data_IF_009112147402
#
_entry.id   IF_009112147402
#
_cell.length_a   1.000
_cell.length_b   1.000
_cell.length_c   1.000
_cell.angle_alpha   90.00
_cell.angle_beta   90.00
_cell.angle_gamma   90.00
#
_symmetry.space_group_name_H-M   'P 1'
#
loop_
_entity.id
_entity.type
_entity.pdbx_description
1 polymer ?
#
# COMPACT_ATOMS: atom_id res chain seq x y z
N UNK A 1 -0.56 14.48 20.47
CA UNK A 1 -1.51 13.63 20.00
C UNK A 1 -1.82 13.85 18.11
N UNK A 2 -2.18 12.31 17.63
CA UNK A 2 -1.93 12.49 15.94
C UNK A 2 -3.32 13.25 15.46
N UNK A 3 -3.07 14.30 14.48
CA UNK A 3 -4.04 15.29 14.26
C UNK A 3 -4.07 14.95 12.54
N UNK A 4 -5.33 14.74 11.88
CA UNK A 4 -5.92 14.34 10.35
C UNK A 4 -5.35 15.86 9.93
N UNK A 5 -4.73 16.04 8.43
CA UNK A 5 -4.58 17.25 7.77
C UNK A 5 -5.77 17.08 6.71
N UNK A 6 -6.45 17.82 6.33
CA UNK A 6 -7.53 17.38 5.43
C UNK A 6 -6.97 18.47 4.27
N UNK A 7 -6.52 18.02 3.10
CA UNK A 7 -6.47 18.15 1.62
C UNK A 7 -7.31 17.92 0.47
N UNK A 8 -7.86 19.14 -0.04
CA UNK A 8 -8.92 18.82 -0.94
C UNK A 8 -8.12 17.55 -2.25
N UNK A 9 -8.96 16.49 -2.50
CA UNK A 9 -8.94 15.12 -3.14
C UNK A 9 -8.91 15.54 -4.66
N UNK A 10 -8.07 15.57 -5.23
CA UNK A 10 -7.94 15.78 -7.03
C UNK A 10 -8.45 14.34 -7.50
N UNK A 11 -8.22 13.37 -6.53
CA UNK A 11 -8.59 12.08 -7.27
C UNK A 11 -9.63 11.27 -6.70
N UNK A 12 -10.32 10.67 -7.00
CA UNK A 12 -11.07 10.11 -6.14
C UNK A 12 -10.43 8.73 -5.42
N UNK A 13 -10.62 8.16 -4.09
CA UNK A 13 -9.99 6.77 -3.64
C UNK A 13 -10.42 5.73 -4.35
N UNK A 14 -10.01 4.93 -4.62
CA UNK A 14 -9.85 3.89 -5.31
C UNK A 14 -11.48 2.84 -4.10
N UNK A 15 -11.99 2.38 -5.15
CA UNK A 15 -13.33 1.42 -4.24
C UNK A 15 -12.89 0.15 -4.60
N UNK A 16 -13.64 -0.57 -3.82
CA UNK A 16 -13.26 -1.83 -3.91
C UNK A 16 -14.83 -2.62 -5.26
N UNK A 17 -14.12 -2.79 -6.27
CA UNK A 17 -15.35 -3.26 -7.27
C UNK A 17 -15.77 -4.97 -7.62
N UNK A 18 -16.77 -5.56 -8.54
CA UNK A 18 -17.00 -6.93 -8.62
C UNK A 18 -17.69 -7.55 -7.85
N UNK A 19 -18.48 -6.59 -6.89
CA UNK A 19 -19.24 -7.07 -5.82
C UNK A 19 -18.11 -7.42 -3.96
N UNK A 20 -16.94 -7.24 -4.43
CA UNK A 20 -16.28 -7.02 -3.44
C UNK A 20 -16.17 -6.27 -2.08
N UNK A 21 -16.91 -5.51 -2.34
CA UNK A 21 -17.71 -4.08 -1.02
C UNK A 21 -18.67 -4.44 -0.43
N UNK A 22 -19.18 -5.25 -0.53
CA UNK A 22 -20.08 -6.50 0.26
C UNK A 22 -19.36 -7.42 0.77
N UNK A 23 -18.44 -7.90 0.62
CA UNK A 23 -17.20 -8.66 1.73
C UNK A 23 -17.03 -7.83 2.90
N UNK A 24 -16.52 -6.34 3.07
CA UNK A 24 -16.36 -5.77 4.05
C UNK A 24 -17.10 -5.68 5.12
N UNK A 25 -18.57 -6.38 5.00
CA UNK A 25 -20.18 -5.86 5.53
C UNK A 25 -20.33 -6.94 5.98
N UNK A 26 -19.97 -8.10 5.45
CA UNK A 26 -20.41 -9.60 5.55
C UNK A 26 -20.08 -10.18 7.30
N UNK A 27 -20.22 -11.33 7.76
CA UNK A 27 -19.58 -11.97 8.71
C UNK A 27 -18.41 -12.64 8.21
N UNK A 28 -17.28 -11.71 8.49
CA UNK A 28 -15.49 -12.15 8.24
C UNK A 28 -15.26 -13.12 9.45
N UNK A 29 -15.90 -13.82 10.30
CA UNK A 29 -15.05 -14.75 10.99
C UNK A 29 -14.65 -16.05 10.40
N UNK A 30 -14.80 -16.14 9.20
CA UNK A 30 -14.60 -17.49 8.06
C UNK A 30 -14.30 -16.44 7.14
N UNK A 31 -12.65 -17.22 6.83
CA UNK A 31 -12.53 -16.83 5.05
C UNK A 31 -13.45 -17.05 3.90
N UNK A 32 -14.35 -15.88 3.40
CA UNK A 32 -15.12 -16.36 2.61
C UNK A 32 -14.43 -16.98 1.16
N UNK A 33 -14.75 -18.03 0.37
CA UNK A 33 -14.21 -18.79 -0.53
C UNK A 33 -14.45 -17.81 -1.43
N UNK A 34 -13.92 -17.38 -3.07
CA UNK A 34 -14.57 -17.31 -4.23
C UNK A 34 -15.82 -17.76 -4.89
N UNK A 35 -15.92 -19.57 -4.19
CA UNK A 35 -17.01 -20.02 -5.25
C UNK A 35 -17.92 -19.92 -3.65
N UNK A 36 -18.59 -19.34 -2.63
CA UNK A 36 -18.89 -19.23 -1.59
C UNK A 36 -20.08 -19.04 -2.66
N UNK A 37 -21.13 -19.77 -2.06
CA UNK A 37 -22.71 -19.57 -2.32
C UNK A 37 -23.64 -18.58 -1.68
N UNK A 38 -22.91 -17.67 -0.77
CA UNK A 38 -23.49 -17.24 -0.02
C UNK A 38 -24.42 -15.59 -0.37
N UNK A 39 -26.05 -15.91 0.29
CA UNK A 39 -26.88 -14.67 -0.20
C UNK A 39 -26.78 -14.14 -0.20
N UNK A 40 -26.58 -12.94 -1.44
CA UNK A 40 -26.21 -11.31 -1.67
C UNK A 40 -25.02 -11.28 -2.03
N UNK A 41 -24.15 -12.09 -1.66
CA UNK A 41 -23.03 -11.72 -2.57
C UNK A 41 -22.64 -12.37 -3.81
N UNK A 42 -22.51 -12.02 -5.08
CA UNK A 42 -22.15 -12.65 -5.93
C UNK A 42 -20.86 -11.75 -6.55
N UNK A 43 -19.96 -12.70 -6.52
CA UNK A 43 -18.50 -12.66 -6.64
C UNK A 43 -18.26 -12.73 -8.30
N UNK A 44 -17.22 -12.13 -9.50
CA UNK A 44 -17.19 -12.44 -10.40
C UNK A 44 -15.97 -13.74 -10.30
N UNK A 45 -16.05 -14.68 -10.34
CA UNK A 45 -15.28 -15.97 -9.81
C UNK A 45 -14.62 -16.29 -11.31
N UNK A 46 -14.75 -15.95 -12.27
CA UNK A 46 -14.05 -16.06 -13.61
C UNK A 46 -12.88 -14.74 -13.69
N UNK A 47 -12.96 -13.42 -13.87
CA UNK A 47 -12.70 -12.79 -13.59
C UNK A 47 -11.33 -12.46 -12.65
N UNK A 48 -12.38 -12.79 -10.94
CA UNK A 48 -11.41 -12.77 -9.38
C UNK A 48 -10.05 -13.31 -9.53
N UNK A 49 -10.24 -15.12 -10.16
CA UNK A 49 -9.61 -15.81 -10.12
C UNK A 49 -8.47 -15.80 -11.48
N UNK A 50 -8.30 -14.86 -11.86
CA UNK A 50 -7.15 -14.77 -13.44
C UNK A 50 -6.43 -14.23 -13.13
N UNK A 51 -5.70 -13.88 -12.39
CA UNK A 51 -4.26 -13.04 -11.97
C UNK A 51 -3.02 -13.06 -13.30
N UNK A 52 -3.29 -11.68 -14.01
CA UNK A 52 -2.87 -11.46 -14.97
C UNK A 52 -1.13 -11.56 -14.34
N UNK A 53 0.09 -12.17 -15.91
CA UNK A 53 1.17 -12.30 -15.61
C UNK A 53 1.74 -11.17 -15.77
N UNK A 54 3.11 -10.93 -15.16
CA UNK A 54 4.52 -9.53 -15.55
C UNK A 54 4.27 -9.21 -16.85
N UNK A 55 4.34 -10.04 -17.86
CA UNK A 55 4.76 -9.94 -19.52
C UNK A 55 3.47 -9.05 -20.34
N UNK A 56 2.42 -9.86 -19.46
CA UNK A 56 0.81 -9.09 -19.96
C UNK A 56 1.01 -7.63 -19.41
N UNK A 57 1.55 -7.09 -18.59
CA UNK A 57 0.95 -5.91 -17.79
C UNK A 57 2.04 -4.31 -18.71
N UNK A 58 0.97 -3.52 -18.72
CA UNK A 58 1.53 -2.26 -19.44
C UNK A 58 2.16 -1.68 -17.85
N UNK A 59 3.09 -1.69 -17.13
CA UNK A 59 4.10 -0.92 -16.77
C UNK A 59 3.84 0.52 -16.99
N UNK A 60 3.98 0.80 -17.56
CA UNK A 60 3.58 2.72 -18.00
C UNK A 60 2.26 2.69 -17.19
N UNK A 61 1.24 2.36 -17.22
CA UNK A 61 0.11 2.28 -16.32
C UNK A 61 -0.05 2.56 -15.39
N UNK A 62 1.10 1.87 -14.30
CA UNK A 62 1.30 1.87 -13.09
C UNK A 62 2.02 3.07 -12.71
N UNK A 63 1.56 3.50 -11.72
CA UNK A 63 2.01 4.75 -11.24
C UNK A 63 3.24 4.36 -10.20
N UNK A 64 3.88 4.97 -10.37
CA UNK A 64 5.51 5.02 -9.91
C UNK A 64 5.69 5.24 -8.45
N UNK A 65 6.24 4.96 -7.66
CA UNK A 65 6.71 5.17 -6.10
C UNK A 65 7.62 6.67 -6.11
N UNK A 66 6.79 7.04 -5.45
CA UNK A 66 7.31 8.81 -5.50
C UNK A 66 7.51 9.01 -3.79
N UNK A 67 9.16 9.21 -3.82
CA UNK A 67 9.58 9.29 -2.18
C UNK A 67 9.46 10.72 -2.04
N UNK A 68 8.72 10.53 -0.30
CA UNK A 68 8.73 11.48 0.31
C UNK A 68 9.57 12.96 -0.01
N UNK A 69 10.97 12.68 0.02
CA UNK A 69 11.68 13.77 -0.78
C UNK A 69 11.19 14.73 -2.07
N UNK A 70 10.79 13.87 -2.80
CA UNK A 70 9.68 14.33 -3.95
C UNK A 70 8.30 14.45 -3.67
N UNK A 71 7.70 14.42 -3.21
CA UNK A 71 6.17 15.19 -2.75
C UNK A 71 6.15 16.10 -2.50
N UNK A 72 5.54 17.64 -3.98
CA UNK A 72 6.01 18.36 -3.73
C UNK A 72 4.33 18.86 -2.78
N UNK A 73 3.27 18.14 -2.52
CA UNK A 73 2.37 18.40 -1.77
C UNK A 73 2.53 18.09 -0.41
N UNK A 74 3.45 16.96 0.06
CA UNK A 74 3.57 16.73 1.47
C UNK A 74 4.52 18.16 1.43
N UNK A 75 5.61 18.08 0.80
CA UNK A 75 6.14 19.40 1.06
C UNK A 75 5.61 20.75 1.59
N UNK A 76 4.65 21.14 0.46
CA UNK A 76 3.99 22.45 1.12
C UNK A 76 2.89 21.89 2.20
N UNK A 77 2.41 21.05 2.14
CA UNK A 77 1.68 20.97 3.62
C UNK A 77 2.71 20.85 4.90
N UNK A 78 3.93 20.33 5.04
CA UNK A 78 5.10 20.03 5.79
C UNK A 78 5.32 21.88 6.43
N UNK A 79 5.71 22.39 5.36
CA UNK A 79 5.79 24.14 5.34
C UNK A 79 4.43 24.74 6.05
N UNK A 80 3.28 24.68 5.82
CA UNK A 80 2.37 25.10 5.92
C UNK A 80 1.94 25.07 7.82
N UNK A 81 1.72 23.67 7.96
CA UNK A 81 2.11 23.28 9.50
C UNK A 81 2.94 23.53 10.32
N UNK A 82 4.63 23.77 9.42
CA UNK A 82 5.66 24.17 10.34
C UNK A 82 6.01 22.98 10.48
N UNK A 83 5.85 21.81 10.13
CA UNK A 83 7.05 20.72 10.47
C UNK A 83 8.04 20.72 10.62
N UNK A 84 9.16 19.91 10.79
CA UNK A 84 10.44 19.88 11.20
C UNK A 84 11.04 18.51 10.34
N UNK A 85 9.79 17.75 10.05
CA UNK A 85 9.73 15.79 9.24
C UNK A 85 9.22 16.20 8.56
N UNK A 86 9.46 15.66 7.52
CA UNK A 86 8.22 14.98 6.55
C UNK A 86 8.70 13.79 5.84
N UNK A 87 8.03 12.55 5.75
CA UNK A 87 8.02 11.31 5.86
C UNK A 87 6.65 10.35 4.89
N UNK A 88 6.67 9.26 4.71
CA UNK A 88 5.38 8.34 4.30
C UNK A 88 5.06 7.20 5.57
N UNK A 89 4.08 6.92 5.89
CA UNK A 89 3.99 5.45 6.74
C UNK A 89 5.24 4.69 6.71
N UNK A 90 5.21 4.26 5.24
CA UNK A 90 6.02 3.00 4.94
C UNK A 90 7.29 3.20 4.89
N UNK A 91 8.23 4.72 4.85
CA UNK A 91 9.55 5.19 4.91
C UNK A 91 9.73 4.53 6.47
N UNK A 92 8.97 5.03 7.57
CA UNK A 92 9.22 4.61 9.14
C UNK A 92 8.80 3.47 9.96
N UNK A 93 7.95 2.70 9.13
CA UNK A 93 7.68 1.58 9.70
C UNK A 93 8.84 0.34 9.91
N UNK A 94 9.70 0.68 9.56
CA UNK A 94 10.94 -0.38 9.53
C UNK A 94 11.45 0.35 11.11
N UNK A 95 11.98 1.17 11.38
CA UNK A 95 12.39 2.25 12.78
C UNK A 95 11.15 2.02 13.81
N UNK A 96 9.21 1.95 13.75
CA UNK A 96 8.38 2.06 14.24
C UNK A 96 8.68 0.60 14.75
N UNK A 97 8.74 0.11 14.08
CA UNK A 97 9.05 -1.95 14.17
C UNK A 97 10.03 -1.63 15.59
N UNK A 98 11.11 -1.48 15.24
CA UNK A 98 12.14 -1.54 16.18
C UNK A 98 12.45 -0.95 17.73
N UNK A 99 11.30 -0.02 17.55
CA UNK A 99 11.23 0.84 18.84
C UNK A 99 10.25 0.16 19.30
N UNK A 100 9.05 -0.20 18.87
CA UNK A 100 7.88 -1.54 19.22
C UNK A 100 8.69 -2.47 19.26
N UNK A 101 9.30 -3.40 19.24
CA UNK A 101 10.10 -4.28 19.71
C UNK A 101 10.67 -4.22 21.66
N UNK A 102 11.64 -2.78 21.58
CA UNK A 102 12.27 -2.63 22.81
C UNK A 102 11.29 -1.69 23.48
N UNK A 103 10.34 -1.35 23.49
CA UNK A 103 9.08 -1.11 24.42
C UNK A 103 8.24 -2.31 24.63
N UNK A 104 7.64 -3.35 23.74
CA UNK A 104 7.30 -4.32 24.54
C UNK A 104 8.02 -5.12 24.84
N UNK A 105 9.77 -5.22 24.94
CA UNK A 105 9.96 -6.11 26.00
C UNK A 105 9.92 -7.31 24.72
N UNK A 106 10.04 -7.33 23.61
CA UNK A 106 10.17 -8.18 22.93
C UNK A 106 9.16 -9.54 22.97
N UNK A 107 7.73 -8.96 23.28
CA UNK A 107 6.78 -10.20 23.68
C UNK A 107 6.49 -10.54 22.05
N UNK A 108 6.22 -12.09 22.96
CA UNK A 108 5.33 -12.61 21.39
C UNK A 108 4.26 -12.31 20.58
N UNK A 109 3.98 -12.97 19.81
CA UNK A 109 2.91 -12.32 18.86
C UNK A 109 1.41 -13.18 20.05
N UNK A 110 0.68 -12.81 19.77
CA UNK A 110 -0.74 -13.49 20.01
C UNK A 110 -1.34 -14.31 19.34
N UNK A 111 -1.27 -15.87 19.08
CA UNK A 111 -2.01 -16.78 18.37
C UNK A 111 -3.12 -17.28 18.65
N UNK A 112 -3.95 -17.31 19.90
CA UNK A 112 -5.23 -17.37 20.57
C UNK A 112 -6.14 -17.39 19.26
N UNK A 113 -6.16 -16.13 18.13
CA UNK A 113 -7.28 -16.02 17.57
C UNK A 113 -6.72 -16.76 15.96
N UNK A 114 -5.78 -17.72 15.85
CA UNK A 114 -5.21 -18.34 14.76
C UNK A 114 -5.96 -19.92 14.63
N UNK A 115 -5.96 -20.63 13.50
CA UNK A 115 -6.65 -21.55 13.87
C UNK A 115 -5.42 -22.87 14.99
N UNK A 116 -6.13 -24.41 15.09
CA UNK A 116 -5.48 -25.40 16.07
C UNK A 116 -3.78 -25.62 15.56
N UNK A 117 -3.78 -25.41 14.21
CA UNK A 117 -2.52 -25.53 13.70
C UNK A 117 -1.50 -24.75 13.69
N UNK A 118 -1.67 -23.63 14.17
CA UNK A 118 -1.01 -22.69 15.01
C UNK A 118 -0.11 -22.59 15.87
N UNK A 119 -1.50 -23.33 16.97
CA UNK A 119 -0.52 -23.26 18.63
C UNK A 119 0.47 -23.48 18.96
N UNK A 120 0.86 -24.80 18.06
CA UNK A 120 2.69 -24.56 18.34
C UNK A 120 3.79 -24.08 17.81
N UNK A 121 3.17 -23.32 16.82
CA UNK A 121 4.48 -22.80 16.02
C UNK A 121 5.12 -21.59 16.75
N UNK A 122 6.64 -21.52 16.32
CA UNK A 122 6.83 -19.92 17.06
C UNK A 122 6.25 -18.92 17.04
N UNK A 123 6.34 -18.03 18.26
CA UNK A 123 5.30 -16.92 18.17
C UNK A 123 6.12 -16.00 18.06
N UNK A 124 7.31 -15.96 17.91
CA UNK A 124 8.80 -14.64 17.40
C UNK A 124 8.02 -13.91 16.27
N UNK A 125 8.43 -12.78 16.35
CA UNK A 125 7.96 -11.56 15.16
C UNK A 125 9.00 -12.50 13.72
N UNK A 126 8.47 -12.24 12.72
CA UNK A 126 9.34 -12.80 11.75
C UNK A 126 11.05 -12.54 12.01
N UNK A 127 12.13 -13.05 11.33
CA UNK A 127 13.71 -12.13 11.97
C UNK A 127 13.57 -11.04 11.08
N UNK A 128 13.20 -10.63 9.51
CA UNK A 128 13.10 -9.59 9.57
C UNK A 128 12.72 -8.46 9.97
N UNK A 129 11.39 -8.43 11.12
CA UNK A 129 11.50 -7.59 11.62
C UNK A 129 12.13 -7.31 13.38
N UNK A 130 12.41 -8.52 13.47
CA UNK A 130 13.23 -8.83 15.08
C UNK A 130 14.66 -8.42 15.13
N UNK A 131 15.68 -8.84 13.49
CA UNK A 131 16.89 -8.45 13.66
C UNK A 131 17.54 -7.91 12.34
N UNK A 132 16.36 -7.37 11.27
CA UNK A 132 16.68 -6.75 10.18
C UNK A 132 17.16 -5.30 10.52
N UNK A 133 18.51 -4.80 10.56
CA UNK A 133 18.26 -3.38 10.70
C UNK A 133 17.07 -2.55 9.95
N UNK A 134 16.65 -1.42 10.33
CA UNK A 134 16.23 -0.22 9.74
C UNK A 134 16.61 1.16 9.36
N UNK A 135 17.25 1.47 7.96
CA UNK A 135 17.74 2.36 7.83
C UNK A 135 16.76 3.32 6.88
N UNK A 136 17.06 4.50 7.07
CA UNK A 136 16.84 5.59 6.89
C UNK A 136 17.37 6.64 5.70
N UNK A 137 17.13 7.64 5.01
CA UNK A 137 17.66 8.44 4.72
C UNK A 137 17.29 9.55 4.45
N UNK A 138 17.75 10.94 5.38
CA UNK A 138 17.61 11.99 5.24
C UNK A 138 18.33 12.83 4.47
N UNK A 139 16.77 13.81 3.89
CA UNK A 139 17.61 15.05 2.78
C UNK A 139 16.69 15.96 3.31
N UNK A 140 17.49 16.90 3.86
CA UNK A 140 16.95 18.35 4.26
C UNK A 140 16.53 19.37 2.76
N UNK A 141 16.02 19.79 3.44
CA UNK A 141 14.61 20.87 2.02
C UNK A 141 14.33 22.21 2.65
N UNK A 142 14.53 23.30 2.59
CA UNK A 142 13.78 24.95 3.03
C UNK A 142 13.47 23.93 5.02
N UNK A 143 14.79 23.83 5.52
CA UNK A 143 14.51 23.76 7.11
C UNK A 143 13.64 22.73 7.33
N UNK A 144 13.36 21.82 6.34
CA UNK A 144 12.37 20.41 6.54
C UNK A 144 12.92 19.28 6.48
N UNK A 145 13.65 18.50 7.47
CA UNK A 145 13.75 16.72 7.21
C UNK A 145 13.18 15.99 6.32
N UNK A 146 13.35 15.27 4.99
CA UNK A 146 12.53 14.40 4.36
C UNK A 146 12.95 13.33 4.62
N UNK A 147 12.34 11.97 5.42
CA UNK A 147 12.83 10.88 5.81
C UNK A 147 12.20 9.81 4.44
N UNK A 148 13.28 8.95 3.99
CA UNK A 148 12.61 8.27 2.80
C UNK A 148 13.37 6.76 2.93
N UNK A 149 12.49 5.74 2.87
CA UNK A 149 12.90 4.43 3.10
C UNK A 149 14.64 4.38 2.28
N UNK A 150 15.16 3.58 2.52
CA UNK A 150 16.02 2.91 1.95
C UNK A 150 16.08 2.14 0.95
N UNK A 151 16.36 2.18 -0.61
CA UNK A 151 16.15 1.13 -1.52
C UNK A 151 16.68 -0.09 -1.07
N UNK A 152 15.72 -0.99 -1.00
CA UNK A 152 15.97 -2.88 -0.86
C UNK A 152 16.88 -3.16 -2.58
N UNK A 153 17.84 -2.91 -2.52
CA UNK A 153 18.98 -3.68 -3.12
C UNK A 153 18.55 -3.25 -4.64
N UNK A 154 18.69 -4.64 -5.51
CA UNK A 154 18.59 -4.59 -6.95
C UNK A 154 16.77 -4.48 -7.43
N UNK A 155 17.09 -3.84 -8.13
CA UNK A 155 15.33 -3.84 -8.81
C UNK A 155 14.60 -5.12 -8.90
N UNK A 156 15.56 -6.35 -9.39
CA UNK A 156 15.03 -7.47 -9.06
C UNK A 156 14.33 -8.24 -8.07
N UNK A 157 13.64 -7.34 -6.67
CA UNK A 157 12.87 -8.22 -6.01
C UNK A 157 12.01 -7.20 -5.72
N UNK A 158 11.21 -6.60 -6.93
CA UNK A 158 10.42 -5.43 -6.62
C UNK A 158 8.75 -6.39 -6.91
N UNK A 159 9.12 -7.55 -7.78
CA UNK A 159 7.55 -8.50 -8.64
C UNK A 159 6.81 -8.11 -7.04
N UNK A 160 6.68 -8.50 -6.02
CA UNK A 160 5.09 -7.99 -4.92
C UNK A 160 4.93 -6.84 -5.10
N UNK A 161 5.73 -6.08 -5.18
CA UNK A 161 5.47 -4.66 -5.02
C UNK A 161 4.15 -4.09 -6.25
N UNK A 162 4.85 -4.70 -7.03
CA UNK A 162 4.65 -4.75 -8.57
C UNK A 162 3.16 -5.69 -9.13
N UNK A 163 2.71 -6.78 -8.35
CA UNK A 163 1.68 -7.54 -8.12
C UNK A 163 0.94 -6.94 -7.42
N UNK A 164 1.41 -5.69 -6.33
CA UNK A 164 0.73 -5.54 -5.47
C UNK A 164 -0.58 -4.38 -6.25
N UNK A 165 0.21 -3.61 -6.74
CA UNK A 165 0.15 -2.43 -7.33
C UNK A 165 -1.24 -3.23 -8.85
N UNK A 166 -0.82 -3.75 -9.32
CA UNK A 166 -1.65 -4.32 -10.19
C UNK A 166 -3.18 -5.10 -9.83
N UNK A 167 -2.83 -5.58 -8.98
CA UNK A 167 -4.10 -6.06 -8.18
C UNK A 167 -5.24 -5.16 -7.69
N UNK A 168 -4.41 -4.16 -6.67
CA UNK A 168 -4.97 -2.48 -6.57
C UNK A 168 -6.08 -2.34 -8.26
N UNK A 169 -5.23 -2.41 -9.02
CA UNK A 169 -6.12 -2.01 -10.41
C UNK A 169 -7.01 -3.22 -10.60
N UNK A 170 -6.83 -3.94 -10.28
CA UNK A 170 -7.68 -5.44 -10.99
C UNK A 170 -8.98 -5.46 -10.36
N UNK A 171 -8.65 -5.28 -8.90
CA UNK A 171 -9.65 -5.24 -8.11
C UNK A 171 -10.64 -3.86 -7.55
N UNK A 172 -10.38 -3.15 -8.18
CA UNK A 172 -10.94 -1.36 -8.22
C UNK A 172 -11.42 -1.20 -9.77
N UNK A 173 -10.95 -1.69 -11.01
CA UNK A 173 -11.67 -0.79 -11.97
C UNK A 173 -12.44 -2.21 -12.84
N UNK A 174 -13.51 -2.00 -13.49
CA UNK A 174 -14.46 -2.84 -14.14
C UNK A 174 -12.80 -3.43 -15.51
N UNK A 175 -13.72 -5.03 -15.51
CA UNK A 175 -12.69 -5.84 -15.78
C UNK A 175 -11.79 -5.05 -17.47
N UNK A 176 -13.12 -4.37 -18.21
CA UNK A 176 -12.94 -4.05 -19.58
C UNK A 176 -11.68 -2.88 -19.74
N UNK A 177 -12.12 -2.01 -18.64
CA UNK A 177 -11.20 -0.77 -18.55
C UNK A 177 -9.77 -1.49 -18.07
N UNK A 178 -9.75 -2.09 -17.07
CA UNK A 178 -8.30 -2.79 -16.79
C UNK A 178 -7.34 -3.58 -18.17
N UNK A 179 -8.71 -4.41 -18.98
CA UNK A 179 -7.97 -5.00 -20.12
C UNK A 179 -7.58 -3.59 -20.98
N UNK A 180 -7.92 -2.78 -21.03
CA UNK A 180 -7.46 -1.45 -22.25
C UNK A 180 -6.50 -0.63 -21.86
N UNK A 181 -6.74 -0.64 -20.62
CA UNK A 181 -5.68 0.13 -19.53
C UNK A 181 -4.54 -0.09 -19.35
N UNK A 182 -4.60 -1.27 -18.73
CA UNK A 182 -3.31 -1.80 -17.42
C UNK A 182 -3.07 -2.82 -18.35
N UNK A 183 -3.10 -3.66 -19.71
CA UNK A 183 -3.05 -5.25 -19.84
C UNK A 183 -2.26 -4.33 -21.41
N UNK A 184 -1.08 -5.32 -22.24
CA UNK A 184 -0.87 -4.84 -23.51
C UNK A 184 -2.07 -5.31 -24.50
N UNK A 185 -1.88 -4.47 -25.19
CA UNK A 185 -3.01 -5.28 -26.65
C UNK A 185 -2.43 -6.13 -27.52
N UNK A 186 -3.06 -6.99 -27.90
CA UNK A 186 -2.28 -8.24 -28.89
C UNK A 186 -1.79 -7.39 -29.80
N UNK A 187 -0.54 -7.82 -30.28
CA UNK A 187 0.60 -6.81 -30.68
C UNK A 187 1.80 -5.88 -30.01
N UNK A 188 1.88 -5.30 -29.12
CA UNK A 188 2.69 -5.05 -28.09
C UNK A 188 3.18 -3.68 -28.27
N UNK A 189 1.99 -2.68 -28.94
CA UNK A 189 2.45 -1.31 -29.08
C UNK A 189 1.23 -0.48 -27.72
N UNK A 190 2.19 -0.16 -26.82
CA UNK A 190 1.75 0.67 -25.89
C UNK A 190 0.54 1.77 -26.23
N UNK A 191 0.04 2.05 -25.64
CA UNK A 191 -1.41 3.39 -25.60
C UNK A 191 -0.93 4.29 -24.84
N UNK A 192 -1.51 5.91 -24.94
CA UNK A 192 -1.62 6.64 -23.60
C UNK A 192 -2.26 6.58 -22.52
N UNK A 193 -1.42 6.20 -21.58
CA UNK A 193 -1.64 5.97 -20.44
C UNK A 193 -2.68 7.43 -19.87
N UNK A 194 -3.84 7.59 -19.58
CA UNK A 194 -4.58 8.82 -18.98
C UNK A 194 -4.01 8.89 -17.68
N UNK A 195 -3.35 10.91 -17.42
CA UNK A 195 -2.67 10.88 -16.28
C UNK A 195 -3.42 10.81 -14.88
N UNK A 196 -4.93 10.03 -14.90
CA UNK A 196 -5.41 10.00 -13.55
C UNK A 196 -5.02 8.89 -12.78
N UNK A 197 -4.38 7.61 -14.06
CA UNK A 197 -3.90 6.49 -13.64
C UNK A 197 -2.21 6.26 -12.89
N UNK A 198 -1.86 7.69 -13.15
CA UNK A 198 -0.43 7.99 -12.19
C UNK A 198 -0.58 8.64 -11.25
N UNK A 199 -1.68 8.53 -11.02
CA UNK A 199 -1.89 9.51 -9.53
C UNK A 199 -2.17 8.75 -8.06
N UNK A 200 -1.56 9.11 -7.43
CA UNK A 200 -2.33 8.44 -6.50
C UNK A 200 -2.90 9.53 -5.19
N UNK A 201 -3.64 8.86 -4.43
CA UNK A 201 -4.67 9.43 -3.43
C UNK A 201 -4.06 9.16 -2.11
N UNK A 202 -3.64 10.19 -1.26
CA UNK A 202 -3.38 10.38 -0.19
C UNK A 202 -3.77 10.88 1.49
N UNK A 203 -3.62 10.22 2.16
CA UNK A 203 -4.11 10.73 3.46
C UNK A 203 -2.99 11.55 4.39
N UNK A 204 -3.16 12.55 4.71
CA UNK A 204 -2.31 13.56 5.53
C UNK A 204 -2.09 13.82 7.14
N UNK A 205 -1.22 13.27 7.75
CA UNK A 205 -1.70 13.71 9.17
C UNK A 205 -0.44 14.14 10.03
N UNK A 206 -0.59 14.86 11.26
CA UNK A 206 0.92 15.15 12.21
C UNK A 206 0.85 15.06 13.29
N UNK A 207 1.88 14.59 13.55
CA UNK A 207 2.52 14.02 15.12
C UNK A 207 3.56 14.88 15.66
N UNK A 208 3.71 15.87 16.56
CA UNK A 208 4.67 16.48 17.25
C UNK A 208 5.02 17.49 15.92
N UNK A 209 6.72 17.30 15.79
CA UNK A 209 6.90 17.74 14.15
C UNK A 209 7.02 17.14 13.41
N UNK A 210 6.77 16.20 13.27
CA UNK A 210 6.36 14.78 12.14
C UNK A 210 5.07 15.65 11.13
N UNK A 211 5.28 15.56 9.86
CA UNK A 211 4.14 15.58 9.20
C UNK A 211 4.43 14.06 8.08
N UNK A 212 3.50 13.27 7.82
CA UNK A 212 3.37 11.91 7.77
C UNK A 212 2.29 11.96 6.38
N UNK A 213 2.55 10.90 5.50
CA UNK A 213 1.15 10.26 4.36
C UNK A 213 1.32 9.33 4.62
N UNK A 214 -0.29 8.72 4.35
CA UNK A 214 -0.11 7.16 3.70
C UNK A 214 -1.10 7.17 1.88
N UNK A 215 -0.37 6.61 1.67
CA UNK A 215 -1.35 5.96 0.38
C UNK A 215 -2.95 5.83 0.93
N UNK A 216 -4.00 6.06 -0.11
CA UNK A 216 -5.13 5.30 0.21
C UNK A 216 -5.42 4.59 -1.13
N UNK A 217 -5.07 3.16 -0.63
CA UNK A 217 -5.42 2.04 -1.58
C UNK A 217 -7.20 1.06 -1.84
#
# INVERSE_FOLDING_TARGET
RLRAIHEPREIPIPELAHGLEKILFHDNSRATSLNSNVKGLSLDQEYLSKIEQPENINWLSIAPFTPSSRDETLHKIAQRVKARYKTSTSSISGLFSHLYQVQSNFRPVDTSYLSDAFKNHPRSFSKTVAQKPAAVIIRPRDGIYSIDAEPEGDSNHQILIDLGKTLERMLTMPPEEFKELVLLPEGGECFEVPPHLLASTYNFSQFGEFCMRSQLD
#
